data_IF_879106021048
#
_entry.id   IF_879106021048
#
_cell.length_a   1.000
_cell.length_b   1.000
_cell.length_c   1.000
_cell.angle_alpha   90.00
_cell.angle_beta   90.00
_cell.angle_gamma   90.00
#
_symmetry.space_group_name_H-M   'P 1'
#
loop_
_entity.id
_entity.type
_entity.pdbx_description
1 polymer ?
#
# COMPACT_ATOMS: atom_id res chain seq x y z
N UNK A 1 2.30 8.54 16.01
CA UNK A 1 2.53 7.67 14.73
C UNK A 1 1.59 6.90 14.32
N UNK A 2 1.70 7.31 13.19
CA UNK A 2 0.62 6.90 12.23
C UNK A 2 0.14 5.48 11.68
N UNK A 3 -0.10 4.84 11.91
CA UNK A 3 -0.58 3.80 11.73
C UNK A 3 -1.75 3.43 9.65
N UNK A 4 -0.64 2.59 9.40
CA UNK A 4 -1.12 2.68 7.79
C UNK A 4 -1.22 1.26 7.24
N UNK A 5 -2.46 0.82 7.06
CA UNK A 5 -2.84 -0.32 6.56
C UNK A 5 -3.33 -0.61 4.89
N UNK A 6 -2.44 -1.62 4.02
CA UNK A 6 -2.33 -1.45 2.66
C UNK A 6 -2.52 -2.61 2.41
N UNK A 7 -3.59 -2.93 1.17
CA UNK A 7 -3.38 -4.27 0.54
C UNK A 7 -4.16 -3.71 -0.79
N UNK A 8 -3.79 -4.97 -1.53
CA UNK A 8 -4.10 -4.56 -3.05
C UNK A 8 -5.24 -5.85 -3.45
N UNK A 9 -6.20 -5.64 -4.48
CA UNK A 9 -7.06 -6.56 -4.93
C UNK A 9 -6.58 -6.47 -6.72
N UNK A 10 -6.78 -8.08 -7.73
CA UNK A 10 -6.33 -7.91 -8.83
C UNK A 10 -7.28 -9.04 -9.43
N UNK A 11 -7.67 -8.40 -10.09
CA UNK A 11 -8.58 -9.71 -11.15
C UNK A 11 -7.91 -9.90 -12.16
N UNK A 12 -7.05 -10.98 -12.54
CA UNK A 12 -5.68 -11.50 -12.85
C UNK A 12 -4.35 -11.48 -12.11
N UNK A 13 -3.29 -11.72 -13.33
CA UNK A 13 -2.02 -11.67 -12.50
C UNK A 13 -1.14 -11.54 -13.95
N UNK A 14 -1.29 -10.48 -14.53
CA UNK A 14 -2.01 -9.09 -14.50
C UNK A 14 -3.36 -9.18 -14.72
N UNK A 15 -3.70 -7.90 -14.41
CA UNK A 15 -5.21 -7.58 -14.76
C UNK A 15 -5.48 -6.26 -13.76
N UNK A 16 -6.70 -6.13 -14.05
CA UNK A 16 -7.22 -4.60 -12.60
C UNK A 16 -6.92 -4.59 -11.79
N UNK A 17 -6.53 -3.79 -11.31
CA UNK A 17 -6.11 -3.44 -10.07
C UNK A 17 -6.15 -2.47 -8.72
N UNK A 18 -6.46 -2.69 -7.59
CA UNK A 18 -7.01 -1.85 -6.43
C UNK A 18 -6.60 -1.66 -5.59
N UNK A 19 -5.84 -0.38 -5.04
CA UNK A 19 -5.49 -0.66 -3.82
C UNK A 19 -6.63 0.09 -2.52
N UNK A 20 -6.61 -0.65 -1.24
CA UNK A 20 -7.42 0.15 0.00
C UNK A 20 -6.22 0.22 0.92
N UNK A 21 -6.87 1.16 1.70
CA UNK A 21 -6.01 1.89 2.49
C UNK A 21 -6.94 2.61 3.98
N UNK A 22 -5.98 1.72 5.23
CA UNK A 22 -6.85 2.05 6.63
C UNK A 22 -5.60 3.36 6.96
N UNK A 23 -6.02 4.25 7.54
CA UNK A 23 -4.93 5.46 8.00
C UNK A 23 -5.31 5.60 9.74
N UNK A 24 -4.98 5.50 11.02
CA UNK A 24 -5.56 5.55 12.22
C UNK A 24 -4.23 6.22 12.87
N UNK A 25 -5.06 7.19 13.51
CA UNK A 25 -3.90 8.23 13.84
C UNK A 25 -5.08 8.31 15.16
N UNK A 26 -4.62 8.16 16.21
CA UNK A 26 -4.22 8.05 17.59
C UNK A 26 -6.65 7.12 17.78
N UNK A 27 -7.30 7.74 17.65
CA UNK A 27 -9.08 7.03 17.40
C UNK A 27 -9.45 7.68 16.16
N UNK A 28 -8.67 7.82 15.37
CA UNK A 28 -9.32 8.40 14.15
C UNK A 28 -9.42 7.36 12.60
N UNK A 29 -10.02 7.11 12.67
CA UNK A 29 -9.74 6.35 11.20
C UNK A 29 -10.29 6.77 9.53
N UNK A 30 -9.39 6.90 8.49
CA UNK A 30 -9.70 7.25 7.77
C UNK A 30 -9.19 6.15 6.10
N UNK A 31 -10.26 6.28 5.31
CA UNK A 31 -10.29 5.03 4.43
C UNK A 31 -9.84 5.67 2.87
N UNK A 32 -9.25 5.11 2.43
CA UNK A 32 -8.71 5.47 0.74
C UNK A 32 -8.79 4.18 0.04
N UNK A 33 -9.09 4.49 -0.97
CA UNK A 33 -9.15 3.54 -2.54
C UNK A 33 -8.52 4.08 -3.43
N UNK A 34 -7.97 3.29 -4.37
CA UNK A 34 -7.32 4.25 -5.96
C UNK A 34 -7.73 3.24 -6.71
N UNK A 35 -7.59 3.08 -7.52
CA UNK A 35 -7.89 1.92 -8.62
C UNK A 35 -5.91 2.60 -9.56
N UNK A 36 -5.94 0.78 -10.06
CA UNK A 36 -3.77 1.13 -10.24
C UNK A 36 -3.65 0.35 -11.53
N UNK A 37 -4.80 0.34 -12.42
CA UNK A 37 -4.86 -0.12 -13.66
C UNK A 37 -4.38 -1.65 -13.60
N UNK A 38 -3.90 -2.12 -14.94
CA UNK A 38 -3.31 -3.68 -14.97
C UNK A 38 -1.88 -3.71 -14.45
N UNK A 39 -2.26 -4.49 -13.04
CA UNK A 39 -0.75 -4.79 -12.59
C UNK A 39 -0.71 -5.94 -12.20
N UNK A 40 0.31 -7.09 -12.21
CA UNK A 40 0.75 -8.28 -11.30
C UNK A 40 -0.01 -8.08 -9.81
N UNK A 41 -0.30 -8.95 -9.18
CA UNK A 41 -0.16 -9.34 -7.68
C UNK A 41 0.66 -8.08 -7.13
N UNK A 42 2.27 -8.51 -6.99
CA UNK A 42 3.28 -8.46 -6.01
C UNK A 42 3.52 -6.10 -6.79
N UNK A 43 2.98 -6.11 -8.15
CA UNK A 43 3.02 -4.95 -8.74
C UNK A 43 1.48 -3.48 -7.64
N UNK A 44 0.79 -4.64 -7.77
CA UNK A 44 -0.43 -4.19 -7.35
C UNK A 44 -0.45 -3.77 -5.57
N UNK A 45 0.87 -4.53 -4.87
CA UNK A 45 0.95 -4.40 -3.26
C UNK A 45 1.80 -3.21 -2.89
N UNK A 46 3.13 -3.13 -4.29
CA UNK A 46 3.98 -1.66 -3.79
C UNK A 46 3.30 -0.54 -4.22
N UNK A 47 2.17 -1.19 -5.17
CA UNK A 47 1.82 0.33 -5.80
C UNK A 47 0.79 1.12 -4.17
N UNK A 48 0.53 -0.30 -3.73
CA UNK A 48 -0.75 0.44 -2.17
C UNK A 48 -0.35 0.80 -1.30
N UNK A 49 1.59 0.60 -0.97
CA UNK A 49 2.35 0.93 -0.20
C UNK A 49 2.69 2.58 -0.62
N UNK A 50 3.01 2.63 -2.37
CA UNK A 50 2.96 4.64 -2.45
C UNK A 50 2.12 5.11 -2.76
N UNK A 51 0.78 4.98 -2.86
CA UNK A 51 -0.37 5.35 -2.75
C UNK A 51 -0.82 5.93 -1.19
N UNK A 52 -0.87 4.92 -0.51
CA UNK A 52 -0.86 5.28 1.29
C UNK A 52 0.56 6.15 1.64
N UNK A 53 1.44 6.43 1.09
CA UNK A 53 2.77 7.25 1.80
C UNK A 53 2.30 8.56 0.84
N UNK A 54 1.48 8.34 -0.40
CA UNK A 54 1.38 9.85 -0.91
C UNK A 54 0.39 10.71 -0.27
N UNK A 55 -0.65 9.70 0.12
CA UNK A 55 -1.52 10.47 1.47
C UNK A 55 -0.81 10.73 2.27
N UNK A 56 -0.22 10.14 2.92
CA UNK A 56 0.76 10.28 3.96
C UNK A 56 1.37 11.82 4.05
N UNK A 57 1.85 12.20 2.67
CA UNK A 57 2.61 13.17 2.46
C UNK A 57 1.57 14.65 2.49
N UNK A 58 1.22 14.52 2.35
CA UNK A 58 -0.42 15.67 1.93
C UNK A 58 -1.20 15.82 3.53
N UNK A 59 -0.95 14.82 4.32
CA UNK A 59 -2.21 14.89 5.49
C UNK A 59 -1.07 14.76 7.16
N UNK A 60 0.25 14.07 7.01
CA UNK A 60 0.70 14.10 7.82
C UNK A 60 2.30 14.29 7.87
N UNK A 61 2.37 15.32 7.09
CA UNK A 61 3.76 15.99 6.93
C UNK A 61 4.39 15.78 8.55
N UNK A 62 5.63 14.97 8.79
CA UNK A 62 6.94 15.08 9.86
C UNK A 62 6.49 14.08 10.94
N UNK A 63 5.70 13.39 10.77
CA UNK A 63 5.02 12.32 11.44
C UNK A 63 5.66 10.89 11.20
N UNK A 64 6.31 10.13 12.10
CA UNK A 64 6.54 9.08 11.66
C UNK A 64 5.01 8.02 11.19
N UNK A 65 5.09 6.88 10.36
CA UNK A 65 4.70 6.40 9.90
C UNK A 65 5.06 5.20 10.08
N UNK A 66 4.08 4.00 10.58
CA UNK A 66 4.06 2.30 10.17
C UNK A 66 3.08 1.70 9.54
N UNK A 67 3.92 1.33 8.34
CA UNK A 67 2.86 0.94 7.04
C UNK A 67 3.43 -0.42 7.71
N UNK A 68 1.74 -1.16 7.18
CA UNK A 68 1.41 -2.39 7.61
C UNK A 68 0.94 -3.08 6.59
N UNK A 69 1.44 -4.81 6.11
CA UNK A 69 0.74 -4.96 4.37
C UNK A 69 0.78 -6.65 5.19
N UNK A 70 -0.22 -7.44 4.56
CA UNK A 70 0.08 -8.66 4.21
C UNK A 70 1.50 -9.31 3.23
N UNK A 71 1.30 -8.05 2.46
CA UNK A 71 2.65 -8.94 1.41
C UNK A 71 3.91 -9.15 1.75
N UNK A 72 4.34 -10.09 2.22
CA UNK A 72 5.51 -10.20 2.60
C UNK A 72 6.80 -9.91 1.81
N UNK A 73 7.06 -9.89 0.62
CA UNK A 73 7.44 -9.79 -0.87
C UNK A 73 7.59 -8.29 -0.10
N UNK A 74 6.63 -7.06 -0.34
CA UNK A 74 6.86 -5.88 0.14
C UNK A 74 7.21 -5.76 1.31
N UNK A 75 7.01 -5.66 2.47
CA UNK A 75 7.62 -5.98 3.74
C UNK A 75 8.81 -6.09 3.88
N UNK A 76 9.25 -7.54 3.35
CA UNK A 76 10.64 -7.95 3.27
C UNK A 76 11.45 -7.08 2.22
N UNK A 77 11.23 -6.36 1.13
CA UNK A 77 11.93 -5.62 0.45
C UNK A 77 12.18 -4.23 1.20
N UNK A 78 11.73 -3.75 1.72
CA UNK A 78 11.36 -2.06 2.37
C UNK A 78 12.64 -2.31 3.45
N UNK A 79 12.18 -3.53 4.34
CA UNK A 79 13.14 -3.93 5.35
C UNK A 79 14.45 -3.93 4.93
N UNK A 80 14.95 -4.88 3.93
CA UNK A 80 16.04 -5.24 3.51
C UNK A 80 16.56 -4.13 2.59
N UNK A 81 16.05 -3.20 2.35
CA UNK A 81 15.97 -1.86 1.67
C UNK A 81 16.95 -2.20 0.44
N UNK A 82 16.89 -3.40 -0.51
CA UNK A 82 17.26 -3.75 -1.46
C UNK A 82 16.29 -4.81 -2.52
N UNK A 83 16.15 -4.35 -3.40
CA UNK A 83 15.62 -5.73 -4.16
C UNK A 83 16.35 -5.95 -5.72
N UNK A 84 16.57 -7.54 -5.76
CA UNK A 84 17.50 -7.91 -7.46
C UNK A 84 16.43 -7.86 -8.09
N UNK A 85 14.86 -7.88 -8.44
CA UNK A 85 13.89 -7.79 -9.09
C UNK A 85 14.04 -6.22 -9.67
N UNK A 86 13.87 -6.36 -11.45
CA UNK A 86 14.03 -4.96 -12.15
C UNK A 86 12.65 -4.58 -12.19
N UNK A 87 11.45 -5.58 -12.06
CA UNK A 87 10.03 -4.90 -12.17
C UNK A 87 10.07 -4.78 -10.81
N UNK A 88 10.17 -4.70 -10.07
CA UNK A 88 10.20 -3.96 -8.59
C UNK A 88 10.79 -2.70 -8.02
N UNK A 89 11.94 -2.76 -8.84
CA UNK A 89 13.37 -1.49 -8.39
C UNK A 89 12.45 0.07 -8.68
N UNK A 90 11.40 0.19 -9.99
CA UNK A 90 11.28 1.91 -9.86
C UNK A 90 10.03 1.76 -8.76
N UNK A 91 9.53 1.14 -8.49
CA UNK A 91 8.32 0.81 -7.11
C UNK A 91 9.03 1.03 -5.71
N UNK A 92 10.24 0.60 -5.27
CA UNK A 92 11.06 0.46 -4.56
C UNK A 92 11.77 1.92 -4.24
N UNK A 93 12.41 2.23 -5.56
CA UNK A 93 12.96 3.46 -5.52
C UNK A 93 11.88 4.56 -5.61
N UNK A 94 10.79 4.55 -5.87
CA UNK A 94 9.67 5.35 -5.33
C UNK A 94 9.70 5.66 -4.01
N UNK A 95 9.34 4.63 -3.35
CA UNK A 95 9.17 4.51 -1.97
C UNK A 95 10.14 4.82 -1.26
N UNK A 96 11.50 4.65 -1.17
CA UNK A 96 12.89 5.40 -1.14
C UNK A 96 12.35 6.63 -0.81
N UNK A 97 11.65 7.08 -2.13
CA UNK A 97 11.99 9.02 -2.26
C UNK A 97 11.04 9.61 -1.55
N UNK A 98 9.98 9.00 -1.17
CA UNK A 98 8.75 9.07 -0.25
C UNK A 98 8.63 8.95 1.26
N UNK A 99 9.48 7.88 1.37
CA UNK A 99 10.01 8.05 2.96
C UNK A 99 10.69 9.07 3.69
N UNK A 100 11.75 9.94 3.00
CA UNK A 100 12.71 10.55 2.80
C UNK A 100 11.83 11.94 3.51
N UNK A 101 10.26 12.22 2.89
CA UNK A 101 9.61 12.88 3.89
C UNK A 101 9.19 12.82 5.02
N UNK A 102 9.37 11.85 5.54
CA UNK A 102 9.24 11.65 6.89
C UNK A 102 10.43 11.48 7.96
N UNK A 103 10.67 11.43 9.36
CA UNK A 103 11.30 11.21 9.96
C UNK A 103 11.56 9.67 10.19
N UNK A 104 10.77 8.94 9.82
CA UNK A 104 10.82 7.57 10.23
C UNK A 104 9.28 6.59 9.32
N UNK A 105 10.21 5.53 8.63
CA UNK A 105 8.81 5.25 8.29
C UNK A 105 9.38 3.07 8.16
N UNK A 106 8.64 2.78 9.55
CA UNK A 106 8.38 1.34 9.57
C UNK A 106 7.76 0.43 8.73
N UNK A 107 8.03 -0.59 8.54
CA UNK A 107 7.44 -1.28 7.30
C UNK A 107 7.60 -2.87 8.50
N UNK A 108 6.15 -3.20 9.05
CA UNK A 108 5.71 -4.89 9.13
C UNK A 108 4.69 -5.15 8.86
N UNK A 109 5.20 -6.77 8.29
CA UNK A 109 4.44 -8.14 8.12
C UNK A 109 2.79 -7.73 9.29
N UNK A 110 1.80 -8.39 8.35
CA UNK A 110 0.83 -8.71 9.06
C UNK A 110 0.19 -9.77 8.82
N UNK A 111 -0.52 -10.69 8.89
CA UNK A 111 -1.23 -11.49 8.69
C UNK A 111 -2.49 -11.36 8.03
N UNK A 112 -3.07 -11.80 7.10
CA UNK A 112 -4.45 -11.16 6.28
C UNK A 112 -5.20 -11.40 7.02
N UNK A 113 -5.82 -11.71 8.04
CA UNK A 113 -6.68 -12.28 9.97
C UNK A 113 -6.47 -10.54 10.12
N UNK A 114 -5.94 -10.28 10.03
CA UNK A 114 -5.77 -8.66 10.94
C UNK A 114 -5.26 -7.83 9.85
N UNK A 115 -5.53 -7.62 8.88
CA UNK A 115 -5.79 -6.87 7.43
C UNK A 115 -7.09 -6.44 6.13
N UNK A 116 -8.41 -7.19 7.10
CA UNK A 116 -9.38 -7.58 6.30
C UNK A 116 -10.03 -5.81 5.70
N UNK A 117 -9.72 -5.07 6.97
CA UNK A 117 -10.55 -3.79 6.33
C UNK A 117 -9.61 -3.59 5.45
N UNK A 118 -8.82 -3.46 5.00
CA UNK A 118 -8.09 -2.87 3.79
C UNK A 118 -8.06 -4.23 2.49
N UNK A 119 -8.34 -4.88 2.77
CA UNK A 119 -8.99 -6.31 1.70
C UNK A 119 -9.91 -5.84 1.32
N UNK A 120 -10.72 -5.77 2.20
CA UNK A 120 -12.66 -5.31 1.93
C UNK A 120 -12.49 -3.92 0.90
N UNK A 121 -11.89 -2.51 1.22
CA UNK A 121 -11.51 -1.51 0.81
C UNK A 121 -11.35 -2.03 -0.82
N UNK A 122 -9.74 -2.52 -1.00
CA UNK A 122 -9.11 -3.81 -2.21
C UNK A 122 -10.11 -3.88 -2.88
N UNK A 123 -10.86 -4.89 -2.59
CA UNK A 123 -11.91 -5.48 -3.29
C UNK A 123 -13.16 -4.99 -3.76
N UNK A 124 -13.58 -3.45 -2.80
CA UNK A 124 -14.92 -3.44 -3.36
C UNK A 124 -14.07 -2.61 -3.88
N UNK A 125 -13.32 -1.56 -4.26
CA UNK A 125 -12.43 -0.59 -5.10
C UNK A 125 -12.56 -1.13 -6.33
N UNK A 126 -11.95 -2.36 -6.66
CA UNK A 126 -12.03 -3.30 -7.47
C UNK A 126 -13.02 -3.30 -8.69
N UNK A 127 -14.26 -3.82 -7.81
CA UNK A 127 -15.61 -4.05 -8.03
C UNK A 127 -16.44 -2.80 -8.40
N UNK A 128 -15.78 -2.11 -8.03
CA UNK A 128 -16.19 -0.24 -8.56
C UNK A 128 -16.31 0.21 -9.40
N UNK A 129 -14.51 0.03 -9.92
CA UNK A 129 -13.62 0.28 -11.44
C UNK A 129 -13.98 -0.50 -12.69
N UNK A 130 -14.11 -1.50 -12.05
CA UNK A 130 -14.56 -2.81 -13.53
C UNK A 130 -15.71 -3.00 -13.61
N UNK A 131 -16.44 -2.25 -12.94
CA UNK A 131 -17.99 -2.70 -12.83
C UNK A 131 -18.40 -2.11 -14.28
N UNK A 132 -18.99 -2.68 -14.50
CA UNK A 132 -19.81 -1.99 -16.53
C UNK A 132 -20.43 -1.03 -15.78
N UNK A 133 -20.94 -0.32 -16.95
CA UNK A 133 -21.87 1.14 -16.99
C UNK A 133 -23.13 1.01 -17.76
#
# INVERSE_FOLDING_TARGET
MIEVYTDAAASGDPGPSAAGIIIKKGQSLSEYTFYLGEKTNHEAEFLAVIKALEVCVDLFPGEIISVRSDAKIVVDTMEKNFTKNEQFRPMFEKILILQERFPYVFYKWIPEKNNKNADRLAREALQNYTKPR
#
